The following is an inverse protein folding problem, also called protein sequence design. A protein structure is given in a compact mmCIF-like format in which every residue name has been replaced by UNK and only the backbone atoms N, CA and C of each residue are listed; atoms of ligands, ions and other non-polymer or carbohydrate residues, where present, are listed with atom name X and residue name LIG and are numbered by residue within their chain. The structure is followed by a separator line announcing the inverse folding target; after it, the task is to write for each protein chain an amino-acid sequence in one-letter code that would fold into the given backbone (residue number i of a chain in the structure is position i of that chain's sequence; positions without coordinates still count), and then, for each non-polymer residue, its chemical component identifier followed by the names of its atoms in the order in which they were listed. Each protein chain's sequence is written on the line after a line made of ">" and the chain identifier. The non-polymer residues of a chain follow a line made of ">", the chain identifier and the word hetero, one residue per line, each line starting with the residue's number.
data_IF_802371697065
#
_entry.id   IF_802371697065
#
_cell.length_a   1.000
_cell.length_b   1.000
_cell.length_c   1.000
_cell.angle_alpha   90.00
_cell.angle_beta   90.00
_cell.angle_gamma   90.00
#
_symmetry.space_group_name_H-M   'P 1'
#
loop_
_entity.id
_entity.type
_entity.pdbx_description
1 polymer ?
#
# COMPACT_ATOMS: atom_id res chain seq x y z
N UNK A 1 12.50 34.59 21.04
CA UNK A 1 12.30 33.17 21.40
C UNK A 1 11.99 33.00 22.24
N UNK A 2 10.64 33.41 22.95
CA UNK A 2 9.40 33.09 24.06
C UNK A 2 8.17 32.60 23.15
N UNK A 3 8.12 33.16 21.69
CA UNK A 3 7.13 32.95 20.81
C UNK A 3 7.27 31.44 20.14
N UNK A 4 8.50 31.39 19.81
CA UNK A 4 8.63 29.67 19.14
C UNK A 4 8.15 28.74 20.24
N UNK A 5 8.32 29.13 21.88
CA UNK A 5 8.51 27.97 22.74
C UNK A 5 6.53 28.40 22.84
N UNK A 6 5.84 29.30 22.53
CA UNK A 6 4.53 29.10 23.19
C UNK A 6 3.57 28.51 21.84
N UNK A 7 4.15 28.78 21.03
CA UNK A 7 3.43 27.88 19.32
C UNK A 7 3.84 26.41 19.68
N UNK A 8 4.89 26.21 19.60
CA UNK A 8 4.70 24.58 20.22
C UNK A 8 3.89 23.96 21.04
N UNK A 9 3.94 24.52 22.49
CA UNK A 9 3.62 24.19 23.15
C UNK A 9 1.93 24.06 23.30
N UNK A 10 1.21 24.88 22.83
CA UNK A 10 -0.01 24.99 22.17
C UNK A 10 -0.59 24.58 20.97
N UNK A 11 0.31 23.99 19.96
CA UNK A 11 0.53 23.12 18.82
C UNK A 11 0.44 21.29 19.53
N UNK A 12 1.29 21.37 20.39
CA UNK A 12 1.23 19.73 20.43
C UNK A 12 0.21 19.32 21.60
N UNK A 13 -0.85 20.97 22.58
CA UNK A 13 -1.98 19.90 23.15
C UNK A 13 -2.88 20.12 22.40
N UNK A 14 -3.01 21.14 20.83
CA UNK A 14 -4.29 20.56 20.39
C UNK A 14 -3.87 19.61 19.57
N UNK A 15 -3.06 18.92 19.01
CA UNK A 15 -2.54 17.18 18.78
C UNK A 15 -3.37 16.74 20.07
N UNK A 16 -2.58 16.50 20.84
CA UNK A 16 -3.41 15.98 21.62
C UNK A 16 -4.64 15.81 22.46
N UNK A 17 -5.04 17.18 22.51
CA UNK A 17 -6.71 17.07 22.45
C UNK A 17 -7.35 16.06 21.22
N UNK A 18 -7.08 16.44 20.05
CA UNK A 18 -7.72 15.81 19.19
C UNK A 18 -7.25 14.32 18.79
N UNK A 19 -6.25 14.02 19.66
CA UNK A 19 -5.73 12.26 19.58
C UNK A 19 -6.79 11.88 20.78
N UNK A 20 -6.92 12.58 21.66
CA UNK A 20 -8.47 12.17 22.96
C UNK A 20 -9.50 11.93 22.46
N UNK A 21 -10.00 13.06 21.38
CA UNK A 21 -11.08 12.58 20.93
C UNK A 21 -11.18 12.09 20.11
N UNK A 22 -10.60 11.41 19.16
CA UNK A 22 -10.45 10.06 18.49
C UNK A 22 -10.42 8.91 19.13
N UNK A 23 -9.92 9.11 20.39
CA UNK A 23 -9.50 7.86 21.22
C UNK A 23 -11.05 7.80 22.13
N UNK A 24 -11.97 9.05 22.80
CA UNK A 24 -13.61 9.11 22.94
C UNK A 24 -13.93 8.10 22.34
N UNK A 25 -13.87 8.67 20.67
CA UNK A 25 -15.14 8.35 20.00
C UNK A 25 -14.69 7.16 19.34
N UNK A 26 -13.53 6.85 19.48
CA UNK A 26 -13.21 5.37 18.98
C UNK A 26 -14.18 4.15 18.54
N UNK A 27 -14.69 3.61 19.75
CA UNK A 27 -16.02 2.54 19.62
C UNK A 27 -16.87 3.46 18.74
N UNK A 28 -17.22 4.27 18.09
CA UNK A 28 -18.06 4.88 17.55
C UNK A 28 -17.82 4.82 16.09
N UNK A 29 -16.52 5.07 16.15
CA UNK A 29 -15.97 5.36 14.45
C UNK A 29 -15.65 3.87 14.35
N UNK A 30 -14.91 3.28 15.24
CA UNK A 30 -15.03 1.00 14.95
C UNK A 30 -16.30 0.40 14.36
N UNK A 31 -17.59 1.36 14.71
CA UNK A 31 -18.56 0.68 14.28
C UNK A 31 -19.45 0.81 13.35
N UNK A 32 -19.50 2.86 12.59
CA UNK A 32 -19.94 3.36 11.64
C UNK A 32 -18.90 2.97 10.47
N UNK A 33 -17.67 3.38 11.03
CA UNK A 33 -16.89 3.83 9.20
C UNK A 33 -16.54 2.82 8.69
N UNK A 34 -16.64 1.06 8.92
CA UNK A 34 -16.73 0.32 8.53
C UNK A 34 -17.86 0.00 7.20
N UNK A 35 -18.87 0.55 7.52
CA UNK A 35 -20.23 0.27 7.19
C UNK A 35 -20.02 1.47 6.12
N UNK A 36 -19.49 2.38 6.13
CA UNK A 36 -19.62 3.69 5.61
C UNK A 36 -18.41 3.65 4.21
N UNK A 37 -17.14 3.08 4.46
CA UNK A 37 -15.93 2.78 3.53
C UNK A 37 -16.29 2.17 2.82
N UNK A 38 -17.06 0.73 3.40
CA UNK A 38 -17.57 -0.15 2.14
C UNK A 38 -18.69 0.38 1.02
N UNK A 39 -19.43 0.90 2.07
CA UNK A 39 -20.44 1.55 0.82
C UNK A 39 -20.06 2.19 -0.08
N UNK A 40 -19.12 3.49 0.45
CA UNK A 40 -18.50 4.59 -0.71
C UNK A 40 -17.18 3.61 -1.38
N UNK A 41 -16.95 2.54 -1.13
CA UNK A 41 -16.11 1.94 -2.31
C UNK A 41 -16.97 1.01 -3.26
N UNK A 42 -18.36 0.61 -2.83
CA UNK A 42 -18.82 0.03 -4.16
C UNK A 42 -20.12 1.49 -4.60
N UNK A 43 -20.29 2.29 -3.80
CA UNK A 43 -20.61 3.35 -4.84
C UNK A 43 -19.81 4.11 -6.31
N UNK A 44 -18.32 4.40 -5.43
CA UNK A 44 -17.16 4.64 -6.37
C UNK A 44 -17.75 3.18 -7.73
N UNK A 45 -17.35 2.10 -7.48
CA UNK A 45 -17.32 1.10 -8.42
C UNK A 45 -18.50 1.25 -9.36
N UNK A 46 -19.80 1.28 -9.09
CA UNK A 46 -20.81 1.74 -9.72
C UNK A 46 -20.90 2.60 -10.31
N UNK A 47 -20.23 3.88 -10.19
CA UNK A 47 -20.31 5.34 -10.56
C UNK A 47 -19.48 4.79 -11.69
N UNK A 48 -18.39 4.44 -11.66
CA UNK A 48 -17.12 4.04 -12.38
C UNK A 48 -17.79 2.64 -14.03
N UNK A 49 -18.48 1.97 -13.53
CA UNK A 49 -19.03 1.52 -14.72
C UNK A 49 -20.37 1.81 -14.77
N UNK A 50 -21.13 2.79 -14.48
CA UNK A 50 -22.53 3.64 -14.67
C UNK A 50 -23.57 2.73 -14.89
N UNK A 51 -23.33 1.66 -13.54
CA UNK A 51 -24.41 0.88 -12.85
C UNK A 51 -25.23 0.95 -11.89
N UNK A 52 -26.25 0.96 -11.01
CA UNK A 52 -27.10 0.05 -10.23
C UNK A 52 -27.76 -0.79 -10.08
N UNK A 53 -26.94 -1.81 -9.50
CA UNK A 53 -27.72 -3.26 -9.50
C UNK A 53 -28.33 -3.23 -8.64
N UNK A 54 -30.07 -4.10 -8.76
CA UNK A 54 -31.08 -4.26 -7.52
C UNK A 54 -30.26 -5.46 -7.24
N UNK A 55 -30.03 -4.75 -5.64
CA UNK A 55 -30.03 -5.78 -4.23
C UNK A 55 -31.43 -5.86 -3.21
N UNK A 56 -31.11 -7.39 -3.03
CA UNK A 56 -31.18 -7.92 -1.81
C UNK A 56 -30.83 -7.43 -0.22
N UNK A 57 -31.16 -6.85 0.30
CA UNK A 57 -30.78 -6.12 1.80
C UNK A 57 -29.94 -7.22 2.14
N UNK A 58 -30.15 -8.08 2.51
CA UNK A 58 -29.22 -9.24 2.74
C UNK A 58 -27.88 -9.77 2.23
N UNK A 59 -28.14 -9.98 0.95
CA UNK A 59 -26.81 -9.97 -0.14
C UNK A 59 -25.89 -8.68 -0.05
N UNK A 60 -26.62 -7.23 -0.25
CA UNK A 60 -25.99 -6.01 -0.27
C UNK A 60 -25.49 -6.03 1.32
N UNK A 61 -25.80 -6.07 2.52
CA UNK A 61 -24.96 -5.96 3.49
C UNK A 61 -24.74 -7.06 4.21
N UNK A 62 -23.91 -8.16 3.90
CA UNK A 62 -22.71 -9.32 3.51
C UNK A 62 -22.06 -8.63 2.33
N UNK A 63 -22.21 -8.18 1.33
CA UNK A 63 -21.19 -7.52 1.03
C UNK A 63 -20.27 -6.27 1.10
N UNK A 64 -21.08 -5.30 1.48
CA UNK A 64 -20.47 -4.29 2.58
C UNK A 64 -19.67 -4.87 3.58
N UNK A 65 -19.97 -5.80 4.38
CA UNK A 65 -19.24 -6.06 5.38
C UNK A 65 -17.93 -6.79 5.00
N UNK A 66 -18.08 -7.55 4.10
CA UNK A 66 -16.59 -8.14 3.18
C UNK A 66 -16.01 -7.92 2.74
N UNK A 67 -16.53 -6.51 1.57
CA UNK A 67 -15.86 -4.83 1.37
C UNK A 67 -14.86 -3.96 2.20
N UNK A 68 -15.60 -3.89 3.43
CA UNK A 68 -15.36 -3.29 4.98
C UNK A 68 -14.03 -4.13 5.26
N UNK A 69 -14.07 -5.32 5.71
CA UNK A 69 -13.23 -6.27 6.40
C UNK A 69 -11.84 -6.22 5.29
N UNK A 70 -12.33 -7.01 3.98
CA UNK A 70 -11.07 -6.57 2.84
C UNK A 70 -10.27 -5.11 2.98
N UNK A 71 -10.80 -4.32 2.95
CA UNK A 71 -10.47 -2.78 2.57
C UNK A 71 -9.81 -2.43 4.18
N UNK A 72 -10.50 -2.98 5.13
CA UNK A 72 -9.21 -2.33 6.31
C UNK A 72 -8.06 -3.20 6.51
N UNK A 73 -8.34 -4.49 6.02
CA UNK A 73 -7.20 -5.61 5.98
C UNK A 73 -6.14 -4.38 4.86
N UNK A 74 -6.05 -4.06 3.60
CA UNK A 74 -5.72 -3.69 2.85
C UNK A 74 -4.93 -2.34 3.84
N UNK A 75 -5.70 -1.39 3.74
CA UNK A 75 -5.51 -0.49 4.70
C UNK A 75 -4.48 -0.88 5.98
N UNK A 76 -4.69 -1.39 7.19
CA UNK A 76 -3.66 -1.62 7.66
C UNK A 76 -2.56 -2.48 7.31
N UNK A 77 -2.46 -3.24 6.27
CA UNK A 77 -0.85 -3.41 5.63
C UNK A 77 -0.68 -2.44 5.29
N UNK A 78 -1.26 -1.59 4.28
CA UNK A 78 -0.07 -0.41 4.25
C UNK A 78 0.23 1.00 5.42
N UNK A 79 -0.24 0.17 6.59
CA UNK A 79 0.00 0.94 7.70
C UNK A 79 1.15 0.12 8.42
N UNK A 80 0.71 -0.44 8.57
CA UNK A 80 2.03 -1.64 8.61
C UNK A 80 3.16 -1.38 8.34
N UNK A 81 3.32 -1.38 7.02
CA UNK A 81 4.11 -1.13 5.70
C UNK A 81 5.05 -0.34 6.13
N UNK A 82 3.96 1.01 6.02
CA UNK A 82 4.87 2.34 6.38
C UNK A 82 5.58 2.19 7.50
N UNK A 83 5.14 2.00 8.34
CA UNK A 83 5.57 1.66 10.26
C UNK A 83 6.66 1.18 10.28
N UNK A 84 6.96 -0.27 9.63
CA UNK A 84 7.74 -1.12 9.95
C UNK A 84 9.18 -0.97 10.17
N UNK A 85 10.11 -0.13 8.52
CA UNK A 85 11.46 -0.06 8.45
C UNK A 85 11.56 1.25 9.31
N UNK A 86 10.90 2.17 10.14
CA UNK A 86 11.15 2.89 10.91
C UNK A 86 11.20 2.39 12.52
N UNK A 87 10.33 1.85 12.64
CA UNK A 87 10.07 1.31 14.30
C UNK A 87 11.24 -0.35 14.05
N UNK A 88 11.26 -0.90 13.26
CA UNK A 88 12.58 -2.00 13.50
C UNK A 88 14.26 -1.32 13.64
N UNK A 89 14.10 -0.32 13.00
CA UNK A 89 15.46 0.50 12.73
C UNK A 89 15.66 0.75 14.43
N UNK A 90 14.69 1.46 14.94
CA UNK A 90 14.27 2.12 15.81
C UNK A 90 14.13 1.60 17.54
N UNK A 91 13.57 0.51 17.41
CA UNK A 91 13.59 -0.69 18.39
C UNK A 91 14.68 -1.38 18.23
N UNK A 92 14.80 -1.99 17.62
CA UNK A 92 16.50 -2.44 17.68
C UNK A 92 17.75 -1.99 18.67
N UNK A 93 17.56 -0.60 17.32
CA UNK A 93 19.15 -0.08 18.23
C UNK A 93 18.50 0.99 19.45
N UNK A 94 17.70 1.54 19.79
CA UNK A 94 17.23 2.57 21.02
C UNK A 94 17.10 1.53 22.14
N UNK A 95 16.49 0.55 21.93
CA UNK A 95 15.94 -0.40 23.25
C UNK A 95 17.11 -0.90 23.98
N UNK A 96 18.29 -1.43 23.22
CA UNK A 96 19.45 -1.86 23.60
C UNK A 96 20.00 -1.39 24.99
N UNK A 97 20.11 -1.91 25.96
CA UNK A 97 20.57 -0.87 27.24
C UNK A 97 21.87 -0.66 26.86
N UNK A 98 22.67 -1.19 26.09
CA UNK A 98 24.39 -0.89 26.06
C UNK A 98 24.49 0.37 25.09
N UNK A 99 23.92 0.27 23.88
CA UNK A 99 23.39 1.38 22.80
C UNK A 99 22.62 2.70 24.00
N UNK A 100 21.94 2.55 24.67
CA UNK A 100 21.61 3.73 25.36
C UNK A 100 22.43 4.16 26.28
N UNK A 101 22.74 3.57 27.08
CA UNK A 101 23.82 4.14 28.25
C UNK A 101 25.05 4.40 27.03
N UNK A 102 25.65 3.79 26.38
CA UNK A 102 26.89 4.47 25.44
C UNK A 102 26.33 5.71 24.95
N UNK A 103 25.32 5.57 24.40
CA UNK A 103 24.76 7.18 23.66
C UNK A 103 24.38 8.37 24.51
N UNK A 104 23.81 7.50 25.35
CA UNK A 104 22.84 8.65 26.55
C UNK A 104 24.51 9.39 27.51
N UNK A 105 25.79 8.52 27.47
CA UNK A 105 26.73 9.79 28.18
C UNK A 105 26.76 11.09 26.77
N UNK A 106 26.85 10.63 25.78
CA UNK A 106 27.32 11.44 24.65
C UNK A 106 26.01 12.74 24.45
N UNK A 107 24.61 12.14 24.64
CA UNK A 107 23.75 12.39 24.43
C UNK A 107 23.36 14.08 25.36
N UNK A 108 22.41 15.28 25.42
CA UNK A 108 22.20 16.09 26.56
C UNK A 108 21.33 15.71 27.33
N UNK A 109 20.83 16.04 28.66
CA UNK A 109 20.01 14.90 29.36
C UNK A 109 19.33 16.09 29.69
N UNK A 110 19.36 17.37 29.28
CA UNK A 110 18.14 17.92 29.01
C UNK A 110 16.97 17.38 28.18
N UNK A 111 15.68 17.53 28.53
CA UNK A 111 14.52 16.91 27.80
C UNK A 111 14.52 17.77 26.37
N UNK A 112 14.79 18.95 26.27
CA UNK A 112 14.66 19.71 25.22
C UNK A 112 15.64 19.60 24.43
N UNK A 113 16.65 19.22 24.46
CA UNK A 113 18.36 18.85 23.74
C UNK A 113 18.27 17.68 23.54
N UNK A 114 18.04 16.74 23.80
CA UNK A 114 17.85 15.36 24.00
C UNK A 114 16.61 15.16 22.66
N UNK A 115 15.63 15.46 22.88
CA UNK A 115 14.74 15.64 21.64
C UNK A 115 14.93 15.93 20.13
N UNK A 116 15.90 17.20 20.40
CA UNK A 116 16.95 17.79 19.16
C UNK A 116 17.81 16.78 18.51
N UNK A 117 18.79 16.45 19.58
CA UNK A 117 19.67 15.08 19.26
C UNK A 117 19.13 13.94 18.67
N UNK A 118 18.44 13.76 19.20
CA UNK A 118 17.80 12.27 19.20
C UNK A 118 17.05 12.49 17.07
N UNK A 119 16.20 13.72 17.06
CA UNK A 119 15.75 14.02 15.67
C UNK A 119 17.16 14.40 15.00
N UNK A 120 18.36 15.08 15.44
CA UNK A 120 19.37 15.22 14.37
C UNK A 120 19.87 14.08 14.14
N UNK A 121 20.27 12.95 15.21
CA UNK A 121 20.73 11.43 15.22
C UNK A 121 19.92 10.73 14.26
N UNK A 122 18.57 10.54 14.19
CA UNK A 122 17.66 9.88 13.02
C UNK A 122 17.81 10.07 11.97
N UNK A 123 17.77 11.56 11.66
CA UNK A 123 18.00 12.45 10.29
C UNK A 123 19.55 11.88 9.93
N UNK A 124 20.19 11.95 10.66
CA UNK A 124 21.70 12.11 9.72
C UNK A 124 22.16 10.48 9.93
N UNK A 125 21.95 9.37 10.36
CA UNK A 125 21.96 7.89 10.87
C UNK A 125 20.92 6.73 9.79
N UNK A 126 19.55 7.90 9.42
CA UNK A 126 18.30 7.01 9.19
C UNK A 126 18.08 7.64 7.55
N UNK A 127 17.50 8.55 7.86
CA UNK A 127 16.91 9.74 6.49
C UNK A 127 18.15 9.89 5.76
N UNK A 128 18.66 10.64 5.86
CA UNK A 128 20.06 10.56 4.62
C UNK A 128 20.94 9.05 4.08
N UNK A 129 21.04 8.05 4.99
CA UNK A 129 21.68 7.39 4.04
C UNK A 129 20.55 6.10 3.03
N UNK A 130 19.48 6.06 3.91
CA UNK A 130 18.33 5.34 3.13
C UNK A 130 17.84 5.95 2.28
N UNK A 131 17.73 7.44 1.98
CA UNK A 131 17.72 8.37 0.48
C UNK A 131 18.64 8.05 0.29
N UNK A 132 19.78 8.23 0.05
CA UNK A 132 20.75 7.98 -0.80
C UNK A 132 20.95 6.46 -1.49
N UNK A 133 20.67 5.44 -0.56
CA UNK A 133 20.62 3.99 -1.03
C UNK A 133 19.63 3.94 -1.92
N UNK A 134 18.29 3.91 -1.37
CA UNK A 134 17.31 4.13 -2.46
C UNK A 134 17.18 5.05 -3.95
N UNK A 135 17.98 6.18 -3.68
CA UNK A 135 18.38 6.76 -4.70
C UNK A 135 19.11 5.64 -5.94
N UNK A 136 20.40 5.59 -5.56
CA UNK A 136 21.10 4.45 -6.01
C UNK A 136 20.76 3.25 -6.78
N UNK A 137 19.92 2.67 -5.84
CA UNK A 137 19.26 1.44 -6.57
C UNK A 137 18.21 1.83 -7.57
N UNK A 138 17.85 2.78 -7.22
CA UNK A 138 16.77 3.52 -8.27
C UNK A 138 17.61 3.66 -9.53
N UNK A 139 18.68 4.48 -9.88
CA UNK A 139 19.61 4.80 -10.59
C UNK A 139 20.27 3.09 -11.16
N UNK A 140 20.74 2.18 -10.42
CA UNK A 140 21.17 1.29 -11.19
C UNK A 140 20.03 0.42 -11.79
N UNK A 141 18.50 0.43 -11.13
CA UNK A 141 17.80 -0.10 -11.94
C UNK A 141 17.86 0.32 -13.37
N UNK A 142 17.78 1.59 -13.95
CA UNK A 142 17.60 1.89 -15.22
C UNK A 142 18.84 1.78 -15.84
N UNK A 143 19.54 1.25 -15.29
CA UNK A 143 21.24 0.83 -15.88
C UNK A 143 21.85 0.02 -16.48
N UNK A 144 22.03 -0.80 -15.49
CA UNK A 144 22.44 -2.88 -15.51
C UNK A 144 21.48 -3.51 -15.15
N UNK A 145 21.73 -5.07 -15.85
CA UNK A 145 20.56 -5.94 -15.85
C UNK A 145 20.27 -6.88 -14.56
N UNK A 146 21.31 -6.75 -13.74
CA UNK A 146 21.58 -7.89 -12.69
C UNK A 146 21.51 -7.25 -10.97
N UNK A 147 20.32 -7.10 -10.52
CA UNK A 147 19.59 -6.22 -10.00
C UNK A 147 19.70 -6.70 -8.32
N UNK A 148 19.60 -8.03 -8.28
CA UNK A 148 19.27 -8.68 -7.23
C UNK A 148 20.39 -8.20 -5.74
N UNK A 149 21.23 -8.26 -6.22
CA UNK A 149 22.92 -8.38 -5.63
C UNK A 149 22.99 -6.65 -5.04
N UNK A 150 22.76 -6.19 -5.41
CA UNK A 150 22.81 -4.94 -5.13
C UNK A 150 21.84 -4.07 -4.18
N UNK A 151 20.47 -5.08 -3.46
CA UNK A 151 19.38 -4.72 -2.78
C UNK A 151 20.10 -4.93 -1.52
N UNK A 152 21.00 -5.78 -1.23
CA UNK A 152 21.98 -6.08 -0.24
C UNK A 152 23.10 -4.71 0.09
N UNK A 153 23.04 -5.48 -0.91
CA UNK A 153 25.04 -4.75 -0.95
C UNK A 153 25.96 -4.27 -0.81
N UNK A 154 24.34 -2.58 -1.66
CA UNK A 154 24.46 -1.04 -1.19
C UNK A 154 24.39 -0.70 -0.05
N UNK A 155 23.24 -0.77 0.95
CA UNK A 155 22.84 -0.79 2.33
C UNK A 155 23.81 -1.35 3.22
N UNK A 156 24.10 -2.84 2.92
CA UNK A 156 25.45 -2.89 3.94
C UNK A 156 26.72 -2.57 3.82
N UNK A 157 27.12 -2.00 2.46
CA UNK A 157 28.05 -0.84 2.16
C UNK A 157 28.48 0.53 2.61
N UNK A 158 26.85 0.95 2.66
CA UNK A 158 26.60 2.01 3.37
C UNK A 158 26.87 2.61 5.18
N UNK A 159 25.89 1.03 5.25
CA UNK A 159 26.05 0.81 7.08
C UNK A 159 26.92 0.53 7.64
N UNK A 160 28.54 0.36 7.05
CA UNK A 160 29.75 -0.16 7.33
C UNK A 160 30.80 1.43 7.48
N UNK A 161 30.14 1.99 6.40
CA UNK A 161 30.70 3.64 6.45
C UNK A 161 30.60 4.43 7.42
N UNK A 162 28.67 4.21 7.73
CA UNK A 162 28.20 4.47 8.82
C UNK A 162 28.52 4.06 10.32
N UNK A 163 28.89 3.08 10.84
CA UNK A 163 29.15 2.45 11.92
C UNK A 163 30.65 2.82 11.80
N UNK A 164 31.58 3.13 10.42
CA UNK A 164 33.12 3.35 10.90
C UNK A 164 32.68 5.33 11.92
N UNK A 165 31.61 5.69 11.42
CA UNK A 165 31.91 7.20 11.73
C UNK A 165 31.34 7.19 13.06
N UNK A 166 30.45 6.48 13.45
CA UNK A 166 29.63 6.14 14.52
C UNK A 166 30.83 5.96 15.90
N UNK A 167 31.70 4.70 15.27
CA UNK A 167 32.83 4.45 16.41
C UNK A 167 33.62 5.61 16.40
N UNK A 168 33.99 6.33 15.65
CA UNK A 168 35.02 7.12 15.36
C UNK A 168 34.68 8.87 16.49
N UNK A 169 32.80 8.94 16.47
CA UNK A 169 32.80 10.22 17.01
C UNK A 169 32.25 9.47 18.54
N UNK A 170 31.54 8.44 18.68
CA UNK A 170 30.86 8.09 19.83
C UNK A 170 31.50 6.87 20.37
N UNK A 171 32.47 6.16 19.90
CA UNK A 171 33.13 5.14 20.83
C UNK A 171 33.13 4.17 21.40
N UNK A 172 31.53 3.39 20.36
CA UNK A 172 30.91 2.54 20.50
C UNK A 172 31.57 1.26 21.01
N UNK A 173 31.20 0.78 21.55
CA UNK A 173 31.68 -0.53 21.78
C UNK A 173 31.52 -1.78 20.34
N UNK A 174 32.05 -2.68 20.03
CA UNK A 174 32.37 -3.62 18.63
C UNK A 174 30.78 -4.49 18.41
N UNK A 175 30.20 -4.67 19.60
CA UNK A 175 28.65 -5.57 20.05
C UNK A 175 27.43 -4.28 19.46
N UNK A 176 27.51 -3.55 20.04
CA UNK A 176 27.08 -2.12 19.36
C UNK A 176 26.79 -1.72 17.85
N UNK A 177 28.04 -1.91 17.54
CA UNK A 177 28.42 -1.57 16.38
C UNK A 177 27.78 -2.76 15.05
N UNK A 178 28.14 -3.84 15.73
CA UNK A 178 27.34 -5.20 14.51
C UNK A 178 25.97 -4.80 15.11
N UNK A 179 25.38 -4.62 16.17
CA UNK A 179 23.68 -4.51 15.81
C UNK A 179 23.37 -3.46 15.06
N UNK A 180 24.15 -2.34 15.15
CA UNK A 180 23.82 -0.72 14.59
C UNK A 180 23.49 -1.64 12.93
N UNK A 181 24.84 -2.02 12.43
CA UNK A 181 24.92 -2.92 11.30
C UNK A 181 24.08 -3.74 10.85
N UNK A 182 23.32 -4.42 11.79
CA UNK A 182 22.57 -5.49 11.03
C UNK A 182 21.30 -4.68 11.16
N UNK A 183 21.14 -3.99 12.71
CA UNK A 183 19.43 -3.29 12.17
C UNK A 183 19.09 -2.02 10.76
N UNK A 184 20.36 -1.43 10.64
CA UNK A 184 20.07 -0.22 9.12
C UNK A 184 20.06 -1.30 8.10
N UNK A 185 21.06 -2.36 8.12
CA UNK A 185 21.30 -2.89 7.17
C UNK A 185 19.60 -3.66 6.50
N UNK A 186 18.92 -4.40 7.85
CA UNK A 186 17.33 -4.43 7.16
C UNK A 186 16.63 -3.59 7.38
N UNK A 187 16.92 -2.84 8.25
CA UNK A 187 15.76 -1.54 7.52
C UNK A 187 15.93 -0.86 6.36
N UNK A 188 17.10 -0.47 5.87
CA UNK A 188 17.43 -0.04 4.82
C UNK A 188 16.87 -0.75 3.64
N UNK A 189 17.39 -2.17 3.70
CA UNK A 189 16.30 -2.91 2.27
C UNK A 189 15.50 -2.78 2.63
N UNK A 190 14.84 -2.74 4.27
CA UNK A 190 13.05 -3.36 3.51
C UNK A 190 12.43 -1.65 3.30
N UNK A 191 13.18 -0.69 3.43
CA UNK A 191 12.33 0.68 3.49
C UNK A 191 12.40 0.46 1.64
N UNK A 192 13.58 0.47 1.43
CA UNK A 192 13.73 0.68 0.00
C UNK A 192 12.98 -0.63 -1.05
N UNK A 193 12.91 -1.46 -0.73
CA UNK A 193 11.90 -2.47 -1.07
C UNK A 193 10.48 -2.22 -1.13
N UNK A 194 9.89 -1.43 -0.05
CA UNK A 194 8.72 -0.90 0.28
C UNK A 194 8.83 0.57 -0.82
N UNK A 195 9.26 1.48 -0.57
CA UNK A 195 9.33 2.39 -1.47
C UNK A 195 9.48 2.24 -2.77
N UNK A 196 10.55 1.20 -3.30
CA UNK A 196 10.52 0.73 -4.65
C UNK A 196 9.02 0.14 -5.42
N UNK A 197 8.21 -0.67 -4.28
CA UNK A 197 7.38 -1.45 -4.86
C UNK A 197 5.82 -0.65 -4.92
N UNK A 198 5.54 0.77 -4.43
CA UNK A 198 4.56 1.88 -4.15
C UNK A 198 5.11 2.61 -5.38
N UNK A 199 6.45 2.89 -5.56
CA UNK A 199 7.29 3.44 -6.64
C UNK A 199 6.56 2.89 -8.24
N UNK A 200 6.76 1.59 -8.02
CA UNK A 200 6.68 1.06 -9.41
C UNK A 200 5.10 1.27 -9.58
N UNK A 201 4.24 0.97 -9.11
CA UNK A 201 2.67 0.82 -8.63
C UNK A 201 2.19 2.49 -9.25
N UNK A 202 2.74 3.26 -8.63
CA UNK A 202 2.66 4.72 -8.83
C UNK A 202 3.07 5.19 -10.37
N UNK A 203 4.26 4.53 -10.89
CA UNK A 203 4.59 5.00 -12.11
C UNK A 203 3.53 4.58 -12.81
N UNK A 204 3.20 2.83 -13.30
CA UNK A 204 2.07 1.90 -14.04
C UNK A 204 0.81 3.15 -13.98
N UNK A 205 0.10 3.80 -13.11
CA UNK A 205 -0.82 4.29 -12.61
C UNK A 205 -1.00 5.93 -13.27
N UNK A 206 0.21 6.50 -13.53
CA UNK A 206 0.03 7.97 -13.59
C UNK A 206 0.87 8.07 -15.08
N UNK A 207 2.07 7.29 -14.88
CA UNK A 207 2.79 7.68 -16.08
C UNK A 207 3.08 6.62 -16.65
N UNK A 208 1.93 5.95 -17.41
CA UNK A 208 2.48 4.26 -18.26
C UNK A 208 3.14 4.36 -19.88
N UNK A 209 2.42 6.05 -20.11
CA UNK A 209 3.89 6.00 -21.34
C UNK A 209 5.28 7.41 -21.79
N UNK A 210 4.96 7.33 -20.06
CA UNK A 210 6.41 8.39 -19.61
C UNK A 210 7.89 7.95 -20.39
N UNK A 211 8.51 9.38 -20.67
CA UNK A 211 9.85 8.57 -20.98
C UNK A 211 10.64 8.58 -19.40
N UNK A 212 11.81 7.69 -20.06
CA UNK A 212 12.42 6.92 -18.60
C UNK A 212 12.99 8.06 -17.14
N UNK A 213 13.27 8.93 -18.25
CA UNK A 213 13.92 10.12 -17.10
C UNK A 213 12.33 10.68 -15.98
N UNK A 214 11.22 10.69 -16.90
CA UNK A 214 10.04 10.93 -15.78
C UNK A 214 9.69 10.31 -14.65
N UNK A 215 10.15 8.84 -15.40
CA UNK A 215 9.80 7.48 -14.79
C UNK A 215 10.66 7.41 -13.43
N UNK A 216 11.85 7.88 -13.40
CA UNK A 216 12.95 7.77 -12.64
C UNK A 216 12.95 8.84 -11.80
N UNK A 217 12.14 10.12 -12.13
CA UNK A 217 12.42 11.74 -11.43
C UNK A 217 11.11 11.14 -10.47
N UNK A 218 9.88 10.54 -10.61
CA UNK A 218 9.37 10.14 -10.12
C UNK A 218 9.11 8.99 -9.16
N UNK A 219 10.16 7.99 -9.46
CA UNK A 219 10.64 6.79 -8.14
C UNK A 219 11.36 7.56 -7.13
N UNK A 220 12.46 8.34 -7.61
CA UNK A 220 13.09 9.50 -6.45
C UNK A 220 12.52 10.10 -5.37
N UNK A 221 11.75 10.61 -6.43
CA UNK A 221 10.18 11.86 -5.57
C UNK A 221 9.16 10.87 -4.42
N UNK A 222 9.21 9.87 -5.02
CA UNK A 222 8.45 8.74 -3.85
C UNK A 222 9.10 8.47 -3.37
N UNK A 223 10.22 7.73 -3.26
CA UNK A 223 11.67 7.38 -2.39
C UNK A 223 12.17 8.33 -0.85
N UNK A 224 12.05 9.26 -1.35
CA UNK A 224 12.49 10.55 -0.32
C UNK A 224 11.01 10.72 0.35
N UNK A 225 9.94 10.65 -0.15
CA UNK A 225 8.53 10.55 0.57
C UNK A 225 8.63 9.44 1.10
N UNK A 226 8.66 8.76 0.96
CA UNK A 226 8.88 7.05 1.78
C UNK A 226 9.31 7.29 2.58
N UNK A 227 11.10 7.76 2.48
CA UNK A 227 11.83 7.75 3.69
C UNK A 227 11.51 9.09 4.65
N UNK A 228 11.15 9.70 4.29
CA UNK A 228 10.60 10.84 5.13
C UNK A 228 9.44 10.52 6.31
N UNK A 229 8.93 9.43 5.95
CA UNK A 229 7.60 9.27 6.97
C UNK A 229 8.11 8.24 7.34
N UNK A 230 9.33 7.27 6.79
CA UNK A 230 9.77 5.81 7.78
C UNK A 230 10.19 6.72 8.62
N UNK A 231 11.14 8.10 8.18
CA UNK A 231 11.92 8.61 9.88
C UNK A 231 11.57 9.42 10.71
N UNK A 232 10.25 10.15 9.76
CA UNK A 232 9.04 10.45 11.04
C UNK A 232 8.66 9.54 11.84
N UNK A 233 8.55 8.15 11.77
CA UNK A 233 7.43 7.23 12.31
C UNK A 233 9.11 6.53 13.61
N UNK A 234 10.06 6.57 13.42
CA UNK A 234 11.26 6.37 13.94
C UNK A 234 11.15 7.46 15.13
N UNK A 235 11.27 8.73 14.63
CA UNK A 235 11.28 9.85 15.31
C UNK A 235 9.94 10.24 16.44
N UNK A 236 9.06 9.66 15.88
CA UNK A 236 8.01 9.26 16.44
C UNK A 236 7.94 8.40 17.63
N UNK A 237 8.26 6.93 17.36
CA UNK A 237 9.10 6.79 18.85
C UNK A 237 9.06 6.81 19.75
N UNK A 238 10.84 7.41 18.92
CA UNK A 238 11.52 7.96 20.05
C UNK A 238 11.59 9.00 21.31
N UNK A 239 10.75 10.00 20.82
CA UNK A 239 10.57 11.12 20.97
C UNK A 239 8.90 11.52 21.84
N UNK A 240 7.74 10.71 20.97
CA UNK A 240 6.33 10.55 21.28
C UNK A 240 5.94 9.31 21.86
N UNK A 241 4.85 9.47 22.24
CA UNK A 241 4.15 8.25 23.16
C UNK A 241 3.42 7.14 21.39
N UNK A 242 4.06 5.97 21.98
CA UNK A 242 3.46 5.24 20.90
C UNK A 242 2.58 5.26 20.35
N UNK A 243 1.19 5.82 20.76
CA UNK A 243 -0.26 6.65 20.02
C UNK A 243 0.30 7.65 19.00
N UNK A 244 0.68 8.63 19.18
CA UNK A 244 1.27 9.32 18.01
C UNK A 244 2.03 8.84 17.20
N UNK A 245 2.74 7.91 16.66
CA UNK A 245 3.40 7.16 15.97
C UNK A 245 2.10 6.72 15.16
N UNK A 246 1.58 5.90 15.67
CA UNK A 246 0.03 5.43 14.56
C UNK A 246 -0.73 6.60 13.96
N UNK A 247 -0.79 7.57 14.90
CA UNK A 247 -1.54 8.23 14.40
C UNK A 247 -0.84 9.11 12.84
N UNK A 248 0.09 9.13 12.58
CA UNK A 248 1.10 10.05 11.42
C UNK A 248 1.15 9.12 10.54
N UNK A 249 1.70 7.73 10.75
CA UNK A 249 1.26 6.20 9.79
C UNK A 249 -0.02 6.49 9.39
N UNK A 250 -1.10 6.14 10.03
CA UNK A 250 -2.47 6.49 9.18
C UNK A 250 -2.52 7.03 8.52
N UNK A 251 -1.90 8.59 8.70
CA UNK A 251 -2.50 9.97 7.77
C UNK A 251 -1.62 9.94 6.63
N UNK A 252 -0.62 9.20 6.93
CA UNK A 252 0.67 9.26 5.54
C UNK A 252 -0.18 7.95 4.55
N UNK A 253 -0.36 7.25 5.25
CA UNK A 253 -1.27 5.73 4.50
C UNK A 253 -2.46 6.14 3.81
N UNK A 254 -3.19 7.03 4.67
CA UNK A 254 -4.65 7.57 3.67
C UNK A 254 -3.99 8.29 2.99
N UNK A 255 -3.02 9.52 2.20
CA UNK A 255 -2.38 10.49 1.66
C UNK A 255 -1.91 9.44 0.83
N UNK A 256 -0.69 8.46 0.91
CA UNK A 256 -0.55 7.28 -0.18
C UNK A 256 -1.75 6.65 -0.93
N UNK A 257 -2.93 6.42 -0.14
CA UNK A 257 -4.29 5.77 -0.80
C UNK A 257 -4.88 6.45 -1.58
N UNK A 258 -4.88 7.90 -1.77
CA UNK A 258 -5.57 9.06 -2.37
C UNK A 258 -4.46 9.16 -3.21
N UNK A 259 -3.40 9.76 -3.48
CA UNK A 259 -1.87 9.98 -4.33
C UNK A 259 -1.79 8.86 -4.95
N UNK A 260 -1.94 7.70 -4.84
CA UNK A 260 -2.06 6.44 -5.96
C UNK A 260 -3.56 5.86 -6.52
N UNK A 261 -4.73 6.69 -6.21
CA UNK A 261 -5.63 6.40 -7.04
C UNK A 261 -6.51 4.94 -6.22
N UNK A 262 -5.53 4.21 -4.62
CA UNK A 262 -6.09 2.96 -4.11
C UNK A 262 -7.69 2.77 -4.03
N UNK A 263 -8.82 3.82 -4.01
CA UNK A 263 -9.62 3.96 -4.07
C UNK A 263 -10.23 3.37 -5.51
N UNK A 264 -9.85 3.83 -6.42
CA UNK A 264 -10.65 3.21 -7.56
C UNK A 264 -9.98 1.70 -7.65
N UNK A 265 -8.75 1.47 -7.59
CA UNK A 265 -8.46 0.15 -7.83
C UNK A 265 -8.93 -1.12 -6.52
N UNK A 266 -9.52 -0.65 -5.69
CA UNK A 266 -9.68 -1.20 -4.51
C UNK A 266 -10.97 -2.09 -4.72
N UNK A 267 -12.29 -1.25 -5.22
CA UNK A 267 -13.34 -1.56 -5.31
C UNK A 267 -13.73 -2.71 -6.92
N UNK A 268 -12.39 -2.83 -7.52
CA UNK A 268 -12.10 -3.61 -8.51
C UNK A 268 -11.52 -4.85 -8.00
N UNK A 269 -10.54 -4.81 -7.12
CA UNK A 269 -10.01 -6.08 -6.67
C UNK A 269 -11.02 -6.97 -5.43
N UNK A 270 -11.76 -5.81 -4.58
CA UNK A 270 -12.66 -6.38 -3.98
C UNK A 270 -13.66 -7.41 -4.47
N UNK A 271 -14.48 -6.67 -6.00
CA UNK A 271 -15.61 -7.61 -6.74
C UNK A 271 -14.36 -8.95 -6.79
N UNK A 272 -13.08 -8.38 -7.43
CA UNK A 272 -12.69 -9.93 -7.94
C UNK A 272 -12.24 -10.67 -6.95
N UNK A 273 -11.86 -10.49 -5.64
CA UNK A 273 -11.76 -11.67 -4.33
C UNK A 273 -12.86 -12.52 -3.94
N UNK A 274 -14.17 -11.38 -4.11
CA UNK A 274 -15.47 -11.93 -3.77
C UNK A 274 -15.97 -12.69 -4.57
N UNK A 275 -15.21 -12.81 -5.98
CA UNK A 275 -16.24 -13.46 -7.27
C UNK A 275 -17.66 -13.10 -7.78
N UNK A 276 -17.64 -11.59 -7.42
CA UNK A 276 -18.97 -11.02 -8.13
C UNK A 276 -18.82 -9.95 -8.92
N UNK A 277 -17.58 -9.70 -9.23
CA UNK A 277 -17.60 -9.25 -10.55
C UNK A 277 -15.85 -8.97 -11.05
N UNK A 278 -14.97 -7.64 -11.95
CA UNK A 278 -14.57 -7.96 -12.68
C UNK A 278 -13.53 -9.05 -12.62
N UNK A 279 -13.89 -10.22 -13.20
CA UNK A 279 -13.12 -11.58 -13.51
C UNK A 279 -13.31 -12.16 -15.00
N UNK A 280 -12.71 -12.54 -15.37
CA UNK A 280 -12.53 -13.06 -16.95
C UNK A 280 -13.36 -14.37 -17.19
N UNK A 281 -14.37 -14.71 -17.52
CA UNK A 281 -15.48 -16.08 -18.06
C UNK A 281 -14.85 -16.87 -19.03
N UNK A 282 -14.16 -17.71 -19.01
CA UNK A 282 -13.81 -19.03 -20.49
C UNK A 282 -14.84 -19.16 -21.23
N UNK A 283 -16.15 -19.22 -20.64
CA UNK A 283 -17.38 -19.34 -21.68
C UNK A 283 -18.39 -18.95 -20.19
N UNK A 284 -19.33 -18.92 -21.36
CA UNK A 284 -20.73 -17.95 -20.52
C UNK A 284 -21.89 -18.74 -21.01
N UNK A 285 -22.45 -19.43 -20.91
CA UNK A 285 -23.77 -20.10 -21.54
C UNK A 285 -25.22 -19.26 -21.14
N UNK A 286 -25.60 -19.08 -22.30
CA UNK A 286 -26.95 -18.37 -22.24
C UNK A 286 -27.95 -18.99 -23.07
N UNK A 287 -29.39 -18.93 -22.49
CA UNK A 287 -30.26 -19.74 -23.34
C UNK A 287 -31.75 -18.44 -23.29
N UNK A 288 -32.41 -18.57 -24.47
CA UNK A 288 -33.61 -17.75 -24.67
C UNK A 288 -33.02 -16.10 -25.21
N UNK A 289 -34.15 -15.19 -24.97
CA UNK A 289 -34.11 -13.97 -25.71
C UNK A 289 -32.39 -13.44 -25.95
N UNK A 290 -31.59 -13.42 -25.12
CA UNK A 290 -30.68 -13.14 -25.13
C UNK A 290 -29.26 -13.27 -26.34
N UNK A 291 -29.91 -14.44 -26.48
CA UNK A 291 -29.27 -14.89 -28.18
C UNK A 291 -29.27 -14.66 -29.19
N UNK A 292 -30.84 -13.83 -29.12
CA UNK A 292 -31.30 -13.00 -30.72
C UNK A 292 -30.86 -12.13 -31.02
N UNK A 293 -30.12 -11.34 -29.95
CA UNK A 293 -29.11 -9.98 -30.03
C UNK A 293 -28.08 -9.95 -31.36
N UNK A 294 -28.53 -9.70 -32.43
CA UNK A 294 -27.31 -9.44 -33.50
C UNK A 294 -26.03 -8.84 -33.50
N UNK A 295 -25.69 -8.04 -32.35
CA UNK A 295 -24.73 -6.99 -32.52
C UNK A 295 -23.60 -8.16 -31.19
N UNK A 296 -23.98 -9.01 -30.76
CA UNK A 296 -23.11 -9.75 -30.26
C UNK A 296 -23.18 -11.41 -30.35
N UNK A 297 -21.71 -11.69 -30.43
CA UNK A 297 -21.02 -12.43 -31.25
C UNK A 297 -20.93 -13.85 -30.62
N UNK A 298 -22.37 -14.09 -30.89
CA UNK A 298 -23.11 -15.53 -30.03
C UNK A 298 -22.66 -17.27 -30.92
N UNK A 299 -21.78 -17.64 -30.15
CA UNK A 299 -21.60 -19.57 -30.76
C UNK A 299 -22.48 -19.67 -30.85
N UNK A 300 -23.92 -20.13 -31.22
CA UNK A 300 -24.77 -21.03 -31.52
C UNK A 300 -24.25 -22.48 -30.87
N UNK A 301 -24.72 -23.24 -29.93
CA UNK A 301 -24.75 -24.38 -29.40
C UNK A 301 -26.09 -25.18 -30.17
N UNK A 302 -25.76 -26.43 -30.45
CA UNK A 302 -27.16 -27.13 -31.10
C UNK A 302 -28.13 -27.84 -30.28
N UNK A 303 -28.02 -27.20 -28.73
CA UNK A 303 -29.50 -26.73 -28.07
C UNK A 303 -30.17 -26.10 -27.87
N UNK A 304 -30.04 -24.77 -28.73
CA UNK A 304 -30.48 -23.48 -28.61
C UNK A 304 -29.47 -22.32 -27.04
N UNK A 305 -28.83 -23.14 -27.13
CA UNK A 305 -27.42 -22.39 -25.94
C UNK A 305 -26.74 -21.87 -26.56
N UNK A 306 -26.98 -20.05 -26.29
CA UNK A 306 -25.65 -19.19 -26.83
C UNK A 306 -24.46 -19.49 -25.95
N UNK A 307 -23.02 -19.27 -26.54
CA UNK A 307 -21.97 -19.21 -25.66
C UNK A 307 -21.10 -18.08 -25.80
N UNK A 308 -20.66 -17.54 -25.07
CA UNK A 308 -19.67 -16.19 -25.44
C UNK A 308 -18.76 -16.71 -24.76
N UNK A 309 -17.43 -16.52 -25.32
CA UNK A 309 -15.91 -16.83 -24.90
C UNK A 309 -15.56 -15.53 -24.66
N UNK A 310 -14.16 -15.91 -23.22
CA UNK A 310 -13.02 -14.78 -22.95
C UNK A 310 -14.07 -13.48 -22.78
N UNK A 311 -15.12 -13.76 -21.92
CA UNK A 311 -15.69 -12.19 -21.56
C UNK A 311 -15.78 -11.76 -19.82
N UNK A 312 -15.48 -10.72 -20.37
CA UNK A 312 -15.17 -10.15 -18.93
C UNK A 312 -16.41 -9.59 -18.42
N UNK A 313 -16.96 -10.67 -17.12
CA UNK A 313 -17.76 -10.35 -16.35
C UNK A 313 -17.38 -9.07 -15.43
N UNK A 314 -18.09 -7.75 -15.52
CA UNK A 314 -18.28 -6.31 -14.56
C UNK A 314 -19.26 -7.05 -13.38
N UNK A 315 -20.18 -7.52 -13.59
CA UNK A 315 -21.19 -7.89 -12.33
C UNK A 315 -21.85 -9.29 -12.45
N UNK A 316 -21.87 -10.08 -10.87
CA UNK A 316 -22.99 -11.41 -11.34
C UNK A 316 -23.62 -11.12 -10.23
N UNK A 317 -24.26 -10.35 -9.27
CA UNK A 317 -24.96 -10.51 -8.41
C UNK A 317 -26.43 -9.56 -8.23
N UNK A 318 -27.33 -10.46 -7.68
CA UNK A 318 -28.99 -9.89 -8.37
C UNK A 318 -29.55 -10.68 -9.64
N UNK A 319 -30.52 -9.75 -10.12
CA UNK A 319 -31.31 -9.82 -11.08
C UNK A 319 -30.67 -9.70 -12.12
N UNK A 320 -29.26 -8.93 -12.50
CA UNK A 320 -28.66 -8.77 -13.83
C UNK A 320 -27.75 -9.75 -13.88
N UNK A 321 -26.84 -9.86 -14.56
CA UNK A 321 -25.78 -10.14 -15.19
C UNK A 321 -24.77 -9.01 -15.78
N UNK A 322 -23.93 -7.95 -15.56
CA UNK A 322 -23.03 -6.93 -16.74
C UNK A 322 -21.99 -7.88 -17.38
N UNK A 323 -22.09 -7.49 -18.50
CA UNK A 323 -21.03 -8.42 -18.84
C UNK A 323 -20.50 -7.28 -20.07
N UNK A 324 -18.82 -7.05 -20.27
CA UNK A 324 -18.31 -6.42 -21.35
C UNK A 324 -17.47 -7.20 -22.35
N UNK A 325 -18.11 -7.35 -23.81
CA UNK A 325 -17.22 -7.75 -25.01
C UNK A 325 -16.56 -6.76 -24.88
N UNK A 326 -15.52 -7.46 -25.80
CA UNK A 326 -14.52 -6.17 -27.00
C UNK A 326 -15.32 -6.84 -28.65
N UNK A 327 -15.71 -5.76 -29.06
CA UNK A 327 -16.40 -6.28 -30.60
C UNK A 327 -15.10 -5.00 -31.34
N UNK A 328 -14.38 -5.72 -32.39
CA UNK A 328 -13.85 -5.36 -33.21
C UNK A 328 -12.85 -3.38 -32.66
N UNK A 329 -12.58 -4.13 -31.43
CA UNK A 329 -11.70 -2.53 -30.53
C UNK A 329 -12.85 -1.40 -29.78
N UNK A 330 -14.17 -2.04 -29.73
CA UNK A 330 -15.29 -1.47 -29.19
C UNK A 330 -15.63 -1.94 -27.98
N UNK A 331 -15.39 -1.26 -27.19
CA UNK A 331 -15.96 -2.27 -25.51
C UNK A 331 -17.68 -2.28 -25.84
N UNK A 332 -18.13 -3.35 -25.59
CA UNK A 332 -19.44 -2.98 -25.28
C UNK A 332 -20.28 -3.79 -24.01
N UNK A 333 -20.96 -2.87 -23.19
CA UNK A 333 -21.77 -3.12 -22.02
C UNK A 333 -23.22 -3.71 -22.14
N UNK A 334 -23.15 -5.22 -21.82
CA UNK A 334 -24.74 -5.98 -22.01
C UNK A 334 -25.06 -6.45 -20.67
N UNK A 335 -26.73 -5.98 -20.50
CA UNK A 335 -27.08 -6.46 -19.10
C UNK A 335 -27.77 -7.81 -19.07
N UNK A 336 -27.57 -9.14 -18.96
CA UNK A 336 -28.53 -10.20 -19.03
C UNK A 336 -28.96 -11.06 -17.84
N UNK A 337 -30.71 -10.98 -17.84
CA UNK A 337 -31.43 -11.35 -16.56
C UNK A 337 -30.42 -12.50 -15.82
N UNK A 338 -30.38 -12.40 -14.77
CA UNK A 338 -29.73 -14.24 -14.34
C UNK A 338 -30.73 -15.40 -14.50
N UNK A 339 -31.84 -15.31 -14.69
CA UNK A 339 -32.56 -16.25 -15.12
C UNK A 339 -31.81 -16.79 -16.46
N UNK A 340 -31.49 -16.18 -17.23
CA UNK A 340 -31.32 -16.64 -18.62
C UNK A 340 -29.62 -16.68 -18.27
N UNK A 341 -29.12 -17.08 -17.97
CA UNK A 341 -27.45 -17.37 -17.24
C UNK A 341 -27.32 -18.93 -17.01
N UNK A 342 -27.39 -19.98 -17.52
CA UNK A 342 -27.02 -21.15 -17.15
C UNK A 342 -25.63 -21.58 -16.75
N UNK A 343 -25.13 -21.38 -17.34
CA UNK A 343 -23.75 -21.50 -16.80
C UNK A 343 -22.58 -20.39 -16.87
N UNK A 344 -21.67 -20.46 -15.77
CA UNK A 344 -20.47 -19.65 -16.02
C UNK A 344 -18.94 -20.37 -15.96
N UNK A 345 -18.12 -20.68 -16.70
CA UNK A 345 -16.91 -21.29 -16.60
C UNK A 345 -15.94 -19.91 -16.57
N UNK A 346 -15.66 -20.06 -15.33
CA UNK A 346 -14.33 -19.28 -14.66
C UNK A 346 -13.04 -19.90 -15.79
N UNK A 347 -12.27 -18.45 -15.76
CA UNK A 347 -10.99 -19.26 -16.27
C UNK A 347 -10.06 -19.78 -15.73
N UNK A 348 -9.77 -20.66 -15.63
CA UNK A 348 -8.70 -21.55 -14.80
C UNK A 348 -7.15 -20.42 -14.07
N UNK A 349 -7.01 -19.49 -14.55
CA UNK A 349 -6.44 -18.48 -14.84
C UNK A 349 -5.76 -17.77 -13.57
N UNK A 350 -5.92 -18.70 -11.98
CA UNK A 350 -4.81 -19.14 -11.28
C UNK A 350 -4.00 -20.33 -11.18
N UNK A 351 -3.30 -20.55 -11.89
CA UNK A 351 -1.86 -21.00 -11.48
C UNK A 351 -0.79 -21.00 -12.37
N UNK A 352 -0.82 -20.72 -13.48
CA UNK A 352 0.12 -20.26 -13.93
C UNK A 352 1.40 -19.11 -13.97
N UNK A 353 1.02 -18.70 -12.82
CA UNK A 353 2.04 -17.33 -12.69
C UNK A 353 3.04 -18.18 -11.24
N UNK A 354 2.51 -19.24 -10.58
CA UNK A 354 3.16 -19.97 -9.94
C UNK A 354 3.68 -20.86 -10.44
N UNK A 355 3.57 -21.74 -11.39
CA UNK A 355 4.39 -22.82 -11.72
C UNK A 355 5.59 -22.92 -13.02
N UNK A 356 6.20 -21.43 -13.15
CA UNK A 356 6.67 -21.08 -14.17
C UNK A 356 7.94 -20.54 -13.47
N UNK A 357 8.27 -20.83 -11.92
CA UNK A 357 9.45 -20.69 -11.40
C UNK A 357 10.33 -21.95 -11.05
N UNK A 358 10.10 -23.06 -11.13
CA UNK A 358 10.66 -24.03 -11.14
C UNK A 358 11.52 -24.74 -12.09
N UNK A 359 11.20 -24.07 -13.09
CA UNK A 359 11.95 -24.05 -14.53
C UNK A 359 12.71 -22.62 -15.21
N UNK A 360 13.61 -22.35 -14.36
CA UNK A 360 14.65 -21.30 -15.18
C UNK A 360 15.47 -20.79 -14.24
#
# INVERSE_FOLDING_TARGET
>A
MEDKKKLATEQSDSLDNFIQLIRANLKSIIKVAPITIGFSLFLIYFCEYQFFPSFDLFSLGSLLVSASVLGLAVFLAITLGTCIPGLLWADVFFKDKEVRDELGYFLPKDEKNERLANTTFIRSYFLWPTTLCSCTIIYVLFSDNDYASYFIALPLLACLVLALELSSRYKLSGTSLVKFILASTMAYTLATIISLAVGIFSVETHLPEGSDFSQIMLLILIALTMNIVFATCAISLQNLKNSQTIFFSTLFSLLLSLGNNLWGILPEGIARILGVGNYIAQEIHVSGNPCEIKTIPWKQGENGLCTLENTKIIWSLGDTYRIRISISEKLIDVSIPTGDVISVIKSAERDKKSATRDQS
#
